data_IF_619220226957
#
_entry.id   IF_619220226957
#
_cell.length_a   1.000
_cell.length_b   1.000
_cell.length_c   1.000
_cell.angle_alpha   90.00
_cell.angle_beta   90.00
_cell.angle_gamma   90.00
#
_symmetry.space_group_name_H-M   'P 1'
#
loop_
_entity.id
_entity.type
_entity.pdbx_description
1 polymer ?
#
# COMPACT_ATOMS: atom_id res chain seq x y z
N UNK A 1 -45.30 14.47 5.28
CA UNK A 1 -45.42 13.53 5.45
C UNK A 1 -45.84 13.21 7.19
N UNK A 2 -47.27 12.83 6.96
CA UNK A 2 -47.79 12.93 8.41
C UNK A 2 -47.86 11.09 9.53
N UNK A 3 -46.92 11.21 9.76
CA UNK A 3 -46.94 9.57 10.43
C UNK A 3 -47.89 9.87 11.83
N UNK A 4 -48.31 9.12 12.05
CA UNK A 4 -49.29 9.48 13.62
C UNK A 4 -48.38 9.05 14.57
N UNK A 5 -47.16 8.78 14.52
CA UNK A 5 -46.16 7.80 15.37
C UNK A 5 -45.38 9.06 16.50
N UNK A 6 -45.72 8.95 17.28
CA UNK A 6 -45.29 10.46 18.62
C UNK A 6 -43.32 10.00 17.99
N UNK A 7 -43.11 10.98 18.49
CA UNK A 7 -41.42 11.14 17.81
C UNK A 7 -40.62 9.89 18.45
N UNK A 8 -40.80 9.52 19.63
CA UNK A 8 -40.18 8.28 20.31
C UNK A 8 -40.31 6.86 19.70
N UNK A 9 -41.55 6.71 19.50
CA UNK A 9 -41.93 5.29 18.71
C UNK A 9 -41.30 5.42 17.41
N UNK A 10 -41.09 6.78 16.52
CA UNK A 10 -40.54 6.84 15.02
C UNK A 10 -39.28 6.16 15.29
N UNK A 11 -38.39 6.90 16.17
CA UNK A 11 -36.88 6.65 16.11
C UNK A 11 -36.74 5.08 16.59
N UNK A 12 -37.56 4.61 17.18
CA UNK A 12 -37.80 2.82 18.05
C UNK A 12 -38.11 2.59 16.90
N UNK A 13 -38.75 2.34 16.04
CA UNK A 13 -39.08 1.64 14.31
C UNK A 13 -38.04 1.96 13.27
N UNK A 14 -37.18 3.18 13.47
CA UNK A 14 -36.13 3.23 13.02
C UNK A 14 -35.17 2.34 12.96
N UNK A 15 -35.04 2.10 14.55
CA UNK A 15 -34.05 1.15 14.84
C UNK A 15 -33.81 -0.09 14.56
N UNK A 16 -35.28 -0.73 14.78
CA UNK A 16 -35.87 -2.33 14.47
C UNK A 16 -36.20 -2.55 12.77
N UNK A 17 -36.32 -1.03 12.12
CA UNK A 17 -35.89 -1.62 10.64
C UNK A 17 -35.15 -1.68 10.27
N UNK A 18 -33.75 -1.01 10.87
CA UNK A 18 -32.04 -1.41 10.12
C UNK A 18 -32.14 -2.86 10.79
N UNK A 19 -32.25 -3.45 11.95
CA UNK A 19 -32.17 -4.69 11.94
C UNK A 19 -32.49 -5.09 11.51
N UNK A 20 -34.03 -5.07 11.18
CA UNK A 20 -35.37 -5.99 10.23
C UNK A 20 -34.08 -6.21 8.76
N UNK A 21 -33.37 -5.02 8.54
CA UNK A 21 -33.15 -5.15 6.86
C UNK A 21 -31.95 -5.83 7.13
N UNK A 22 -31.37 -6.33 7.98
CA UNK A 22 -29.83 -6.97 8.38
C UNK A 22 -30.17 -8.47 8.79
N UNK A 23 -31.64 -9.07 9.18
CA UNK A 23 -32.34 -10.11 9.97
C UNK A 23 -31.50 -10.18 11.28
N UNK A 24 -31.15 -9.07 11.93
CA UNK A 24 -30.39 -9.39 13.48
C UNK A 24 -31.51 -8.83 14.64
N UNK A 25 -32.93 -8.86 14.05
CA UNK A 25 -34.63 -9.38 14.90
C UNK A 25 -33.59 -10.01 16.10
N UNK A 26 -34.24 -9.92 17.09
CA UNK A 26 -34.62 -11.20 18.31
C UNK A 26 -35.88 -11.62 17.64
N UNK A 27 -36.60 -12.51 18.63
CA UNK A 27 -37.93 -12.53 18.61
C UNK A 27 -39.12 -11.69 19.18
N UNK A 28 -38.46 -11.23 20.32
CA UNK A 28 -39.65 -10.25 20.94
C UNK A 28 -40.03 -8.79 20.00
N UNK A 29 -38.28 -8.70 19.38
CA UNK A 29 -38.13 -7.45 18.67
C UNK A 29 -38.82 -7.70 17.01
N UNK A 30 -39.19 -8.67 16.39
CA UNK A 30 -39.91 -9.30 15.75
C UNK A 30 -41.02 -8.82 15.76
N UNK A 31 -41.65 -9.87 16.72
CA UNK A 31 -43.19 -9.04 17.14
C UNK A 31 -43.41 -7.88 17.63
N UNK A 32 -42.84 -6.97 18.03
CA UNK A 32 -42.76 -5.36 17.99
C UNK A 32 -42.91 -4.77 16.56
N UNK A 33 -41.78 -5.26 15.62
CA UNK A 33 -41.60 -4.79 14.35
C UNK A 33 -42.92 -4.53 13.79
N UNK A 34 -43.71 -6.11 13.85
CA UNK A 34 -44.87 -6.49 13.08
C UNK A 34 -46.11 -6.25 13.34
N UNK A 35 -45.83 -5.36 14.73
CA UNK A 35 -46.80 -4.42 15.03
C UNK A 35 -46.91 -3.33 14.40
N UNK A 36 -45.79 -2.60 14.51
CA UNK A 36 -45.45 -1.48 13.77
C UNK A 36 -45.44 -1.44 12.40
N UNK A 37 -45.43 -2.82 11.39
CA UNK A 37 -45.73 -2.72 10.09
C UNK A 37 -47.19 -3.04 10.21
N UNK A 38 -47.92 -3.75 11.05
CA UNK A 38 -49.19 -3.96 10.36
C UNK A 38 -50.43 -2.81 11.31
N UNK A 39 -49.85 -2.28 12.03
CA UNK A 39 -50.77 -0.53 12.19
C UNK A 39 -51.02 0.45 11.13
N UNK A 40 -49.32 0.90 10.90
CA UNK A 40 -48.97 1.90 10.04
C UNK A 40 -48.68 1.57 9.09
N UNK A 41 -49.84 2.28 7.72
CA UNK A 41 -49.22 2.64 6.30
C UNK A 41 -47.83 2.86 6.20
N UNK A 42 -47.25 3.92 6.78
CA UNK A 42 -46.12 4.30 6.84
C UNK A 42 -44.99 3.39 6.84
N UNK A 43 -45.13 2.82 7.82
CA UNK A 43 -43.91 1.88 8.09
C UNK A 43 -44.35 1.29 7.25
N UNK A 44 -45.10 0.66 6.46
CA UNK A 44 -45.45 -0.95 5.73
C UNK A 44 -44.54 0.13 4.67
N UNK A 45 -44.67 1.13 3.97
CA UNK A 45 -44.17 1.50 3.03
C UNK A 45 -42.32 1.82 2.95
N UNK A 46 -41.73 2.35 4.62
CA UNK A 46 -40.41 2.46 4.23
C UNK A 46 -40.08 0.79 4.51
N UNK A 47 -40.70 0.33 5.16
CA UNK A 47 -40.27 -0.91 5.07
C UNK A 47 -40.05 -1.95 4.01
N UNK A 48 -40.91 -1.65 2.83
CA UNK A 48 -40.43 -2.57 1.69
C UNK A 48 -39.61 -1.23 0.78
N UNK A 49 -39.39 0.12 1.02
CA UNK A 49 -38.26 0.60 0.49
C UNK A 49 -37.03 0.06 0.89
N UNK A 50 -36.80 -0.04 1.96
CA UNK A 50 -35.55 -0.76 2.09
C UNK A 50 -35.28 -2.57 1.85
N UNK A 51 -36.53 -2.71 1.80
CA UNK A 51 -35.99 -4.15 1.29
C UNK A 51 -35.72 -4.13 -0.49
N UNK A 52 -36.58 -3.40 -1.06
CA UNK A 52 -36.13 -3.28 -2.70
C UNK A 52 -34.59 -2.42 -2.72
N UNK A 53 -34.33 -1.95 -1.58
CA UNK A 53 -32.89 -1.13 -1.66
C UNK A 53 -31.31 -1.81 -1.40
N UNK A 54 -32.26 -3.19 -0.71
CA UNK A 54 -31.22 -4.43 -0.45
C UNK A 54 -31.15 -5.06 -1.23
N UNK A 55 -32.09 -5.58 -2.23
CA UNK A 55 -32.13 -6.26 -2.94
C UNK A 55 -31.61 -5.86 -4.21
N UNK A 56 -31.71 -4.75 -4.62
CA UNK A 56 -30.71 -4.34 -6.05
C UNK A 56 -29.56 -4.25 -5.53
N UNK A 57 -29.11 -3.48 -4.11
CA UNK A 57 -27.41 -3.55 -4.06
C UNK A 57 -26.87 -5.14 -3.89
N UNK A 58 -27.57 -5.91 -3.38
CA UNK A 58 -27.39 -7.58 -3.08
C UNK A 58 -27.01 -7.72 -4.57
N UNK A 59 -27.85 -7.45 -5.55
CA UNK A 59 -27.91 -7.76 -7.30
C UNK A 59 -26.90 -7.55 -7.88
N UNK A 60 -25.95 -5.80 -7.13
CA UNK A 60 -25.32 -5.73 -7.83
C UNK A 60 -23.81 -6.20 -7.59
N UNK A 61 -23.47 -7.19 -8.59
CA UNK A 61 -22.20 -8.16 -8.75
C UNK A 61 -20.67 -7.04 -9.35
N UNK A 62 -19.95 -7.78 -8.64
CA UNK A 62 -18.26 -6.96 -8.66
C UNK A 62 -17.86 -7.10 -10.05
N UNK A 63 -17.63 -6.40 -10.89
CA UNK A 63 -16.90 -6.66 -11.92
C UNK A 63 -15.69 -7.07 -11.61
N UNK A 64 -15.56 -8.43 -11.96
CA UNK A 64 -14.43 -9.33 -11.50
C UNK A 64 -13.28 -8.75 -12.63
N UNK A 65 -12.18 -8.14 -12.01
CA UNK A 65 -10.86 -7.58 -12.68
C UNK A 65 -10.33 -8.45 -13.63
N UNK A 66 -10.08 -8.16 -15.07
CA UNK A 66 -9.64 -9.14 -16.03
C UNK A 66 -8.29 -9.97 -15.67
N UNK A 67 -8.47 -11.08 -15.65
CA UNK A 67 -6.71 -11.50 -15.16
C UNK A 67 -5.57 -11.13 -15.62
N UNK A 68 -5.72 -10.50 -16.42
CA UNK A 68 -4.36 -9.56 -17.48
C UNK A 68 -4.06 -8.40 -16.41
N UNK A 69 -4.98 -7.76 -15.39
CA UNK A 69 -4.69 -6.67 -14.64
C UNK A 69 -3.97 -7.32 -13.37
N UNK A 70 -4.49 -8.38 -12.93
CA UNK A 70 -3.52 -9.26 -11.92
C UNK A 70 -1.82 -9.59 -12.09
N UNK A 71 -2.21 -10.52 -13.34
CA UNK A 71 -0.19 -10.82 -13.91
C UNK A 71 0.59 -9.56 -13.51
N UNK A 72 0.08 -8.56 -14.63
CA UNK A 72 0.38 -6.76 -14.47
C UNK A 72 0.80 -6.43 -12.93
N UNK A 73 -0.24 -6.35 -12.04
CA UNK A 73 0.22 -6.04 -10.86
C UNK A 73 1.09 -6.98 -10.20
N UNK A 74 1.37 -8.08 -10.40
CA UNK A 74 2.18 -8.87 -9.42
C UNK A 74 3.71 -8.82 -10.11
N UNK A 75 3.77 -8.68 -11.60
CA UNK A 75 5.38 -8.89 -11.93
C UNK A 75 5.60 -7.55 -11.26
N UNK A 76 5.31 -6.28 -11.12
CA UNK A 76 5.34 -4.45 -10.72
C UNK A 76 5.74 -4.58 -9.37
N UNK A 77 4.70 -5.44 -8.80
CA UNK A 77 5.58 -6.13 -7.16
C UNK A 77 6.51 -6.34 -7.13
N UNK A 78 6.44 -7.80 -7.58
CA UNK A 78 7.72 -8.73 -7.50
C UNK A 78 8.97 -7.85 -7.81
N UNK A 79 9.12 -7.51 -8.83
CA UNK A 79 10.38 -6.45 -9.44
C UNK A 79 10.49 -5.33 -8.62
N UNK A 80 9.47 -4.37 -8.00
CA UNK A 80 10.55 -3.49 -7.40
C UNK A 80 10.86 -3.78 -5.92
N UNK A 81 9.96 -4.82 -5.15
CA UNK A 81 10.54 -5.42 -3.99
C UNK A 81 11.69 -6.27 -4.03
N UNK A 82 12.21 -7.27 -5.32
CA UNK A 82 13.54 -7.41 -5.18
C UNK A 82 14.47 -6.85 -5.40
N UNK A 83 14.35 -5.86 -6.34
CA UNK A 83 15.50 -4.66 -6.69
C UNK A 83 15.46 -3.54 -5.21
N UNK A 84 14.25 -3.51 -4.76
CA UNK A 84 14.86 -2.75 -3.13
C UNK A 84 15.49 -3.26 -2.29
N UNK A 85 15.21 -5.08 -1.97
CA UNK A 85 15.61 -5.50 -1.44
C UNK A 85 17.61 -5.88 -1.72
N UNK A 86 17.70 -6.37 -3.02
CA UNK A 86 18.91 -6.11 -3.31
C UNK A 86 19.93 -5.03 -3.20
N UNK A 87 19.51 -3.89 -3.60
CA UNK A 87 19.66 -2.74 -3.21
C UNK A 87 20.48 -2.57 -2.05
N UNK A 88 19.58 -2.87 -0.91
CA UNK A 88 19.87 -3.12 0.51
C UNK A 88 21.22 -3.88 0.97
N UNK A 89 21.09 -5.06 0.49
CA UNK A 89 22.07 -6.03 0.47
C UNK A 89 23.31 -5.72 0.20
N UNK A 90 22.93 -5.35 -1.29
CA UNK A 90 24.35 -4.44 -2.23
C UNK A 90 24.80 -3.27 -1.19
N UNK A 91 23.93 -2.35 -0.94
CA UNK A 91 24.80 -1.59 -0.35
C UNK A 91 25.42 -1.73 1.08
N UNK A 92 24.84 -2.81 1.93
CA UNK A 92 25.66 -3.48 3.06
C UNK A 92 26.99 -3.96 2.88
N UNK A 93 27.02 -4.79 1.70
CA UNK A 93 28.13 -5.50 1.94
C UNK A 93 29.10 -4.65 0.75
N UNK A 94 28.70 -3.73 0.07
CA UNK A 94 29.56 -2.61 -0.14
C UNK A 94 30.38 -1.27 0.65
N UNK A 95 29.60 -1.35 1.56
CA UNK A 95 30.14 -0.53 2.74
C UNK A 95 31.15 -1.35 3.57
N UNK A 96 30.55 -2.67 3.93
CA UNK A 96 31.33 -3.17 4.82
C UNK A 96 32.88 -3.98 3.93
N UNK A 97 32.66 -4.16 2.58
CA UNK A 97 33.81 -4.38 1.69
C UNK A 97 34.76 -2.89 1.49
N UNK A 98 34.14 -1.54 1.26
CA UNK A 98 34.79 -0.46 1.41
C UNK A 98 35.27 -0.44 2.14
N UNK A 99 35.06 -0.46 3.52
CA UNK A 99 35.81 0.11 4.86
C UNK A 99 36.97 -1.37 5.00
N UNK A 100 36.81 -2.16 5.00
CA UNK A 100 37.49 -3.43 5.09
C UNK A 100 38.83 -3.40 4.25
N UNK A 101 38.43 -3.10 2.70
CA UNK A 101 39.80 -3.30 1.85
C UNK A 101 40.55 -1.80 2.01
N UNK A 102 39.65 -0.75 2.17
CA UNK A 102 40.32 1.04 2.08
C UNK A 102 40.94 0.90 3.76
N UNK A 103 40.71 0.03 4.62
CA UNK A 103 41.40 0.24 6.24
C UNK A 103 42.63 -0.62 5.84
N UNK A 104 42.88 -1.86 5.09
CA UNK A 104 43.84 -2.79 4.41
C UNK A 104 44.93 -2.00 3.20
N UNK A 105 43.74 -1.54 2.80
CA UNK A 105 44.88 -0.77 1.73
C UNK A 105 45.50 0.67 2.24
N UNK A 106 45.08 1.53 3.12
CA UNK A 106 45.59 2.56 3.79
C UNK A 106 47.32 2.17 4.68
N UNK A 107 46.80 0.56 5.14
CA UNK A 107 47.55 -0.06 6.21
C UNK A 107 49.39 -0.10 5.41
N UNK A 108 48.83 -0.76 4.42
CA UNK A 108 49.73 -1.46 3.66
C UNK A 108 50.64 -0.35 2.92
N UNK A 109 49.82 0.73 2.54
CA UNK A 109 50.76 2.32 2.24
C UNK A 109 51.50 2.74 2.61
N UNK A 110 50.71 2.94 3.95
CA UNK A 110 51.79 3.22 5.38
C UNK A 110 52.65 2.56 5.57
N UNK A 111 52.20 1.49 5.70
CA UNK A 111 53.60 0.95 6.11
C UNK A 111 54.73 0.61 5.49
N UNK A 112 54.83 0.66 4.23
CA UNK A 112 55.72 0.74 3.14
C UNK A 112 56.67 1.82 2.97
N UNK A 113 58.32 1.35 3.66
CA UNK A 113 58.82 2.11 3.72
C UNK A 113 59.58 2.94 2.65
N UNK A 114 59.22 2.28 1.03
CA UNK A 114 59.92 2.52 0.06
C UNK A 114 59.23 3.55 -0.60
N UNK A 115 57.83 3.55 -0.33
CA UNK A 115 57.02 4.65 -1.29
C UNK A 115 57.15 6.29 -0.67
N UNK A 116 57.69 7.10 -1.39
CA UNK A 116 57.47 8.71 -1.44
C UNK A 116 56.21 9.26 -0.66
N UNK A 117 56.30 10.10 0.49
CA UNK A 117 55.16 10.10 0.96
C UNK A 117 54.00 11.36 0.44
N UNK A 118 54.64 11.94 -0.98
CA UNK A 118 54.16 12.47 -2.11
C UNK A 118 53.13 11.26 -2.52
N UNK A 119 53.75 10.17 -3.18
CA UNK A 119 53.43 8.82 -4.00
C UNK A 119 52.09 8.48 -3.19
N UNK A 120 52.30 8.41 -1.62
CA UNK A 120 51.40 7.61 -0.77
C UNK A 120 49.98 8.59 -1.44
N UNK A 121 50.23 9.88 -0.63
CA UNK A 121 48.85 10.80 -0.82
C UNK A 121 48.07 10.74 -1.90
N UNK A 122 49.03 10.74 -3.51
CA UNK A 122 48.27 10.98 -4.84
C UNK A 122 47.59 9.16 -4.83
N UNK A 123 47.88 8.42 -4.27
CA UNK A 123 47.57 7.01 -4.75
C UNK A 123 46.13 7.23 -3.98
N UNK A 124 46.29 7.46 -2.48
CA UNK A 124 45.14 7.83 -1.27
C UNK A 124 43.79 8.50 -2.03
N UNK A 125 44.18 9.55 -2.52
CA UNK A 125 43.58 10.69 -3.24
C UNK A 125 43.05 9.86 -4.79
N UNK A 126 43.43 9.16 -5.81
CA UNK A 126 43.12 8.58 -6.41
C UNK A 126 42.04 7.47 -6.19
N UNK A 127 42.18 6.68 -5.36
CA UNK A 127 41.14 5.67 -4.73
C UNK A 127 40.22 6.27 -4.07
N UNK A 128 40.39 7.12 -3.62
CA UNK A 128 39.02 7.85 -2.43
C UNK A 128 38.13 8.29 -3.97
N UNK A 129 39.15 9.13 -4.32
CA UNK A 129 37.84 10.02 -5.69
C UNK A 129 36.81 8.82 -6.57
N UNK A 130 37.63 8.11 -6.84
CA UNK A 130 37.21 6.92 -7.86
C UNK A 130 36.21 6.21 -6.80
N UNK A 131 36.26 6.14 -6.10
CA UNK A 131 34.62 5.52 -4.79
C UNK A 131 33.92 6.60 -4.69
N UNK A 132 34.32 7.59 -4.43
CA UNK A 132 33.27 8.89 -4.43
C UNK A 132 32.53 8.94 -6.12
N UNK A 133 33.44 8.80 -7.13
CA UNK A 133 32.81 9.32 -8.86
C UNK A 133 31.97 8.08 -8.88
N UNK A 134 32.25 6.50 -8.31
CA UNK A 134 31.68 5.59 -8.78
C UNK A 134 30.21 5.25 -8.07
N UNK A 135 30.50 5.67 -6.39
CA UNK A 135 29.13 5.85 -5.89
C UNK A 135 27.92 6.90 -6.07
N UNK A 136 28.85 7.93 -7.01
CA UNK A 136 27.81 9.19 -7.52
C UNK A 136 27.17 8.74 -8.41
N UNK A 137 27.97 7.90 -9.80
CA UNK A 137 27.35 7.61 -10.80
C UNK A 137 26.45 6.55 -10.87
N UNK A 138 26.66 5.75 -9.56
CA UNK A 138 25.70 4.68 -9.56
C UNK A 138 24.36 4.78 -8.52
N UNK A 139 24.65 6.00 -7.72
CA UNK A 139 23.12 6.66 -7.40
C UNK A 139 22.42 7.46 -8.39
N UNK A 140 23.28 8.62 -9.34
CA UNK A 140 22.57 9.30 -10.09
C UNK A 140 21.65 8.05 -11.60
N UNK A 141 22.18 7.24 -11.60
CA UNK A 141 21.64 6.31 -12.66
C UNK A 141 20.89 5.51 -12.18
N UNK A 142 20.42 5.03 -11.12
CA UNK A 142 19.36 4.66 -10.17
C UNK A 142 18.34 5.28 -9.71
N UNK A 143 18.76 6.36 -9.40
CA UNK A 143 17.33 7.59 -9.38
C UNK A 143 16.44 7.85 -10.60
N UNK A 144 17.66 8.38 -11.63
CA UNK A 144 16.93 8.57 -13.53
C UNK A 144 15.95 7.38 -13.42
N UNK A 145 16.65 6.04 -13.21
CA UNK A 145 15.96 4.95 -13.58
C UNK A 145 14.14 4.76 -13.09
N UNK A 146 14.42 5.34 -11.92
CA UNK A 146 12.88 5.41 -10.47
C UNK A 146 11.92 6.57 -11.34
N UNK A 147 12.70 8.00 -11.78
CA UNK A 147 11.78 8.73 -12.06
C UNK A 147 11.60 9.08 -13.54
N UNK A 148 11.99 8.30 -14.47
CA UNK A 148 11.72 8.38 -16.16
C UNK A 148 10.38 8.06 -16.20
N UNK A 149 10.12 9.18 -16.68
CA UNK A 149 8.17 9.10 -17.23
C UNK A 149 8.30 8.44 -18.68
N UNK A 150 9.39 8.21 -19.24
CA UNK A 150 9.11 7.09 -20.49
C UNK A 150 9.77 5.95 -20.44
N UNK A 151 9.85 5.45 -19.36
CA UNK A 151 10.10 4.41 -18.93
C UNK A 151 9.16 2.90 -19.69
N UNK A 152 7.65 3.69 -19.85
CA UNK A 152 6.62 2.11 -20.31
C UNK A 152 6.07 2.70 -21.81
N UNK A 153 7.58 3.36 -22.49
CA UNK A 153 6.95 3.34 -24.03
C UNK A 153 7.69 2.60 -24.77
N UNK A 154 7.10 0.89 -25.56
CA UNK A 154 7.30 0.02 -26.03
C UNK A 154 8.12 0.84 -27.46
N UNK A 155 9.46 0.64 -27.73
CA UNK A 155 9.48 0.68 -29.09
C UNK A 155 9.58 0.02 -30.04
#
# INVERSE_FOLDING_TARGET
>A
MSSQLKSADKKHFQTLLMKAVDGELNPDEQTEFDKFVSKDADCRKEWQQMRKLKEVTQSMNFKALPQEAWDNYWVNVYNRLERGLAWILFSIGAIILLTFSGFKAVESIIADPQLAGILKAAILMLIGGSVILLVSVVREKLFTRKSDPYKEVQR
#
